data_IF_417779751694
#
_entry.id   IF_417779751694
#
_cell.length_a   1.000
_cell.length_b   1.000
_cell.length_c   1.000
_cell.angle_alpha   90.00
_cell.angle_beta   90.00
_cell.angle_gamma   90.00
#
_symmetry.space_group_name_H-M   'P 1'
#
loop_
_entity.id
_entity.type
_entity.pdbx_description
1 polymer ?
#
# COMPACT_ATOMS: atom_id res chain seq x y z
N UNK A 1 24.34 -3.51 -1.97
CA UNK A 1 23.34 -3.61 -0.95
C UNK A 1 23.69 -5.09 -0.29
N UNK A 2 24.30 -4.98 0.64
CA UNK A 2 24.27 -6.08 2.07
C UNK A 2 22.87 -6.90 2.12
N UNK A 3 23.36 -8.25 2.21
CA UNK A 3 22.39 -9.52 2.21
C UNK A 3 21.29 -9.02 3.47
N UNK A 4 22.03 -8.53 4.94
CA UNK A 4 21.16 -8.29 5.72
C UNK A 4 20.14 -7.38 5.38
N UNK A 5 20.24 -6.15 4.14
CA UNK A 5 19.41 -5.03 4.20
C UNK A 5 18.57 -5.93 3.23
N UNK A 6 18.84 -5.92 2.02
CA UNK A 6 17.66 -6.81 1.59
C UNK A 6 16.96 -7.53 1.93
N UNK A 7 17.65 -8.50 2.85
CA UNK A 7 16.12 -9.02 3.92
C UNK A 7 15.49 -8.18 4.70
N UNK A 8 16.43 -7.11 5.23
CA UNK A 8 15.44 -6.09 6.01
C UNK A 8 14.26 -5.38 5.31
N UNK A 9 14.61 -5.33 4.05
CA UNK A 9 14.07 -4.28 3.16
C UNK A 9 12.33 -5.59 2.93
N UNK A 10 12.76 -6.99 2.79
CA UNK A 10 11.76 -7.60 2.28
C UNK A 10 10.95 -7.62 3.77
N UNK A 11 11.54 -7.74 4.65
CA UNK A 11 10.54 -8.39 5.81
C UNK A 11 9.81 -6.42 6.09
N UNK A 12 9.86 -5.75 6.13
CA UNK A 12 9.16 -4.31 6.02
C UNK A 12 8.35 -4.22 4.82
N UNK A 13 8.31 -4.74 4.15
CA UNK A 13 7.74 -4.88 2.80
C UNK A 13 6.52 -5.49 2.97
N UNK A 14 6.64 -6.66 3.55
CA UNK A 14 5.59 -8.17 3.71
C UNK A 14 4.90 -7.40 5.15
N UNK A 15 5.44 -6.62 6.08
CA UNK A 15 5.06 -6.41 7.39
C UNK A 15 4.15 -4.84 7.22
N UNK A 16 4.34 -4.05 5.89
CA UNK A 16 3.74 -3.32 5.51
C UNK A 16 2.56 -3.78 5.22
N UNK A 17 2.44 -4.82 4.29
CA UNK A 17 1.24 -4.97 3.64
C UNK A 17 0.27 -5.92 4.60
N UNK A 18 0.89 -6.44 5.79
CA UNK A 18 -0.10 -6.80 6.96
C UNK A 18 -0.45 -5.99 7.70
N UNK A 19 0.40 -5.19 7.98
CA UNK A 19 -0.57 -3.79 9.09
C UNK A 19 -1.27 -3.32 8.32
N UNK A 20 -1.33 -2.93 6.76
CA UNK A 20 -2.23 -2.69 5.78
C UNK A 20 -3.57 -3.11 5.82
N UNK A 21 -3.92 -4.47 6.23
CA UNK A 21 -4.63 -5.38 5.96
C UNK A 21 -5.33 -5.90 7.50
N UNK A 22 -4.84 -5.59 8.39
CA UNK A 22 -4.93 -5.81 9.86
C UNK A 22 -5.84 -5.03 10.53
N UNK A 23 -6.77 -4.29 10.12
CA UNK A 23 -7.37 -3.60 10.88
C UNK A 23 -9.02 -4.07 10.42
N UNK A 24 -9.10 -4.37 9.17
CA UNK A 24 -10.49 -4.74 8.47
C UNK A 24 -10.21 -6.27 8.87
N UNK A 25 -9.47 -6.84 8.59
CA UNK A 25 -9.67 -8.45 8.74
C UNK A 25 -8.31 -9.28 10.23
N UNK A 26 -8.18 -8.63 11.31
CA UNK A 26 -7.72 -9.17 12.54
C UNK A 26 -6.36 -9.44 12.08
N UNK A 27 -5.45 -9.63 13.00
CA UNK A 27 -4.17 -10.14 12.80
C UNK A 27 -3.91 -11.74 11.82
N UNK A 28 -4.69 -12.51 12.40
CA UNK A 28 -4.96 -13.83 11.60
C UNK A 28 -5.30 -13.92 10.13
N UNK A 29 -6.32 -13.00 9.89
CA UNK A 29 -6.86 -13.00 8.25
C UNK A 29 -6.04 -12.10 8.01
N UNK A 30 -5.25 -10.94 8.73
CA UNK A 30 -4.52 -10.55 7.52
C UNK A 30 -3.32 -10.73 6.66
N UNK A 31 -2.42 -12.26 7.97
CA UNK A 31 -1.67 -13.29 7.89
C UNK A 31 -1.89 -14.04 6.19
N UNK A 32 -3.05 -14.67 6.40
CA UNK A 32 -3.82 -15.46 5.49
C UNK A 32 -3.83 -14.56 3.89
N UNK A 33 -4.37 -13.60 4.34
CA UNK A 33 -4.39 -12.97 2.94
C UNK A 33 -3.25 -12.12 2.26
N UNK A 34 -2.69 -12.21 2.86
CA UNK A 34 -1.00 -11.86 2.55
C UNK A 34 -0.23 -13.02 1.92
N UNK A 35 -0.26 -14.11 2.82
CA UNK A 35 0.04 -15.13 2.23
C UNK A 35 -0.33 -15.64 1.13
N UNK A 36 -1.85 -15.55 1.06
CA UNK A 36 -2.39 -15.94 -0.38
C UNK A 36 -1.63 -14.78 -1.53
N UNK A 37 -1.57 -13.66 -1.65
CA UNK A 37 -2.09 -13.08 -2.54
C UNK A 37 -0.08 -12.50 -3.05
N UNK A 38 0.86 -13.77 -2.37
CA UNK A 38 2.66 -13.20 -2.35
C UNK A 38 2.72 -14.65 -2.78
N UNK A 39 1.84 -15.84 -2.40
CA UNK A 39 1.93 -17.36 -2.87
C UNK A 39 3.25 -17.94 -1.88
N UNK A 40 2.66 -17.26 -0.52
CA UNK A 40 3.46 -17.37 0.37
C UNK A 40 2.79 -18.46 1.02
N UNK A 41 3.36 -19.57 2.65
CA UNK A 41 3.03 -19.98 3.66
C UNK A 41 2.40 -18.60 4.64
N UNK A 42 1.40 -19.32 5.38
CA UNK A 42 1.52 -18.38 6.83
C UNK A 42 2.14 -18.29 7.75
N UNK A 43 3.05 -19.30 7.82
CA UNK A 43 4.09 -19.43 8.65
C UNK A 43 5.59 -18.62 7.84
N UNK A 44 5.75 -18.28 6.76
CA UNK A 44 6.71 -17.63 5.99
C UNK A 44 6.17 -16.05 6.60
N UNK A 45 5.18 -15.58 6.17
CA UNK A 45 4.66 -14.25 6.62
C UNK A 45 4.63 -14.01 8.15
N UNK A 46 4.43 -14.62 8.84
CA UNK A 46 4.35 -14.71 9.88
C UNK A 46 6.38 -14.35 10.38
N UNK A 47 6.75 -15.17 9.88
CA UNK A 47 8.13 -14.96 9.78
C UNK A 47 9.00 -13.74 9.33
N UNK A 48 8.48 -13.22 8.56
CA UNK A 48 8.60 -11.18 8.32
C UNK A 48 8.26 -10.35 9.26
N UNK A 49 7.22 -10.40 9.70
CA UNK A 49 6.22 -9.76 10.83
C UNK A 49 7.28 -9.94 12.12
N UNK A 50 7.79 -10.97 12.16
CA UNK A 50 8.79 -11.00 13.28
C UNK A 50 9.95 -10.71 13.16
N UNK A 51 10.85 -10.71 11.87
CA UNK A 51 11.79 -10.37 11.34
C UNK A 51 12.80 -11.45 12.03
N UNK A 52 12.47 -13.01 11.28
CA UNK A 52 12.99 -14.15 11.44
C UNK A 52 13.12 -14.98 10.32
N UNK A 53 13.29 -13.96 9.19
CA UNK A 53 13.48 -14.82 7.88
C UNK A 53 15.18 -15.01 7.77
N UNK A 54 15.58 -15.84 7.20
CA UNK A 54 17.16 -15.53 7.09
C UNK A 54 18.16 -15.79 6.03
N UNK A 55 17.32 -15.92 4.98
CA UNK A 55 17.34 -16.12 3.78
C UNK A 55 16.06 -15.88 2.98
N UNK A 56 16.27 -14.82 1.46
CA UNK A 56 15.34 -14.44 0.62
C UNK A 56 15.47 -14.94 -0.84
N UNK A 57 14.55 -15.79 -1.42
CA UNK A 57 14.92 -16.17 -2.42
C UNK A 57 14.07 -14.70 -3.87
N UNK A 58 15.27 -14.66 -5.16
CA UNK A 58 14.95 -13.49 -6.04
C UNK A 58 13.55 -13.62 -6.02
N UNK A 59 12.68 -15.22 -6.63
CA UNK A 59 11.52 -15.32 -7.20
C UNK A 59 10.65 -14.16 -5.60
N UNK A 60 10.68 -14.60 -4.63
CA UNK A 60 9.61 -14.20 -3.06
C UNK A 60 10.25 -12.81 -3.25
N UNK A 61 11.40 -11.92 -3.83
CA UNK A 61 11.60 -10.63 -3.32
C UNK A 61 10.92 -9.68 -4.42
N UNK A 62 10.60 -10.32 -6.13
CA UNK A 62 10.41 -10.07 -6.93
C UNK A 62 8.50 -9.91 -6.60
N UNK A 63 8.17 -11.37 -5.77
CA UNK A 63 6.13 -11.12 -5.71
C UNK A 63 6.41 -9.96 -4.74
N UNK A 64 6.87 -9.25 -3.75
CA UNK A 64 7.06 -8.45 -2.83
C UNK A 64 7.21 -7.18 -3.25
N UNK A 65 7.77 -7.12 -4.01
CA UNK A 65 7.74 -5.86 -4.98
C UNK A 65 6.95 -5.74 -5.78
N UNK A 66 6.25 -6.46 -6.62
CA UNK A 66 4.95 -6.81 -7.69
C UNK A 66 4.43 -6.27 -7.04
N UNK A 67 3.45 -6.59 -5.80
CA UNK A 67 2.67 -6.32 -5.01
C UNK A 67 2.77 -5.24 -4.36
N UNK A 68 3.90 -4.36 -3.62
CA UNK A 68 3.92 -2.85 -3.26
C UNK A 68 3.65 -2.08 -4.88
N UNK A 69 4.44 -2.36 -5.57
CA UNK A 69 4.37 -1.37 -6.98
C UNK A 69 2.49 -1.48 -7.78
N UNK A 70 1.68 -2.66 -7.28
CA UNK A 70 0.33 -2.94 -8.02
C UNK A 70 -0.37 -1.61 -6.68
N UNK A 71 -0.10 -1.75 -5.25
CA UNK A 71 -0.77 -1.08 -4.32
C UNK A 71 0.10 0.31 -4.53
N UNK A 72 0.64 0.64 -4.54
CA UNK A 72 1.15 1.96 -4.81
C UNK A 72 0.83 2.71 -6.17
N UNK A 73 0.43 2.16 -7.64
CA UNK A 73 -0.23 2.98 -8.55
C UNK A 73 -1.68 2.62 -8.29
N UNK A 74 -2.60 1.65 -7.21
CA UNK A 74 -4.09 2.09 -6.50
C UNK A 74 -3.56 2.99 -5.73
N UNK A 75 -3.03 3.34 -5.03
CA UNK A 75 -3.25 4.66 -3.73
C UNK A 75 -2.76 5.79 -4.39
N UNK A 76 -2.06 5.91 -6.28
CA UNK A 76 -1.78 6.88 -6.78
C UNK A 76 -3.06 7.31 -7.97
N UNK A 77 -4.05 6.18 -8.15
CA UNK A 77 -5.21 6.60 -9.19
C UNK A 77 -6.21 6.82 -7.97
N UNK A 78 -5.84 6.54 -6.19
CA UNK A 78 -7.05 7.28 -5.36
C UNK A 78 -6.75 8.50 -5.50
N UNK A 79 -5.72 9.30 -5.52
CA UNK A 79 -5.29 10.23 -4.91
C UNK A 79 -5.27 11.20 -6.38
N UNK A 80 -5.14 10.99 -7.34
CA UNK A 80 -5.24 11.50 -8.34
C UNK A 80 -7.30 11.66 -8.52
N UNK A 81 -7.82 10.72 -8.18
CA UNK A 81 -8.98 11.25 -8.07
C UNK A 81 -9.69 12.33 -7.26
N UNK A 82 -9.09 12.30 -6.24
CA UNK A 82 -9.45 13.23 -4.74
C UNK A 82 -9.27 14.02 -5.06
N UNK A 83 -7.68 14.79 -6.08
CA UNK A 83 -7.42 15.87 -6.54
C UNK A 83 -8.34 16.59 -7.76
N UNK A 84 -8.37 15.60 -8.34
CA UNK A 84 -9.56 15.92 -8.96
C UNK A 84 -10.85 16.67 -8.73
N UNK A 85 -12.23 15.46 -8.02
CA UNK A 85 -13.01 16.12 -7.19
C UNK A 85 -12.14 17.98 -6.09
N UNK A 86 -11.21 17.73 -5.41
CA UNK A 86 -11.09 18.65 -5.02
C UNK A 86 -11.10 20.31 -6.13
N UNK A 87 -10.45 20.05 -7.08
CA UNK A 87 -10.29 21.02 -8.05
C UNK A 87 -11.34 21.12 -8.51
N UNK A 88 -12.40 20.20 -9.04
CA UNK A 88 -13.68 20.91 -9.74
C UNK A 88 -14.58 21.94 -8.46
N UNK A 89 -14.83 21.01 -7.48
CA UNK A 89 -15.11 21.69 -6.14
C UNK A 89 -14.43 23.38 -6.21
N UNK A 90 -13.22 23.53 -6.09
CA UNK A 90 -12.56 24.84 -6.54
C UNK A 90 -13.22 25.49 -7.13
N UNK A 91 -13.09 24.97 -8.46
CA UNK A 91 -13.91 25.89 -10.17
C UNK A 91 -15.44 26.82 -9.46
N UNK A 92 -16.20 25.78 -9.07
CA UNK A 92 -17.55 25.62 -8.93
C UNK A 92 -17.84 26.99 -7.53
N UNK A 93 -17.08 26.91 -6.18
CA UNK A 93 -17.03 27.99 -5.62
C UNK A 93 -16.00 29.12 -6.31
N UNK A 94 -15.23 29.20 -7.20
CA UNK A 94 -14.49 31.00 -8.02
C UNK A 94 -16.12 30.88 -9.02
N UNK A 95 -16.89 30.34 -9.78
CA UNK A 95 -17.88 30.33 -10.34
C UNK A 95 -18.87 31.03 -9.89
N UNK A 96 -19.16 30.74 -8.60
CA UNK A 96 -20.03 31.23 -7.49
C UNK A 96 -19.71 32.73 -7.04
N UNK A 97 -18.23 32.29 -6.51
CA UNK A 97 -17.85 34.17 -5.95
C UNK A 97 -18.00 35.55 -7.08
N UNK A 98 -17.38 34.55 -8.33
CA UNK A 98 -17.81 35.42 -9.67
C UNK A 98 -19.39 36.00 -9.90
N UNK A 99 -19.80 35.10 -9.87
CA UNK A 99 -21.89 35.38 -10.34
C UNK A 99 -22.20 36.40 -8.87
N UNK A 100 -21.64 36.15 -7.74
CA UNK A 100 -22.19 37.13 -6.65
C UNK A 100 -21.63 38.34 -6.89
N UNK A 101 -20.56 38.18 -7.18
CA UNK A 101 -19.56 39.75 -7.53
C UNK A 101 -20.47 40.67 -8.84
N UNK A 102 -20.74 39.96 -9.37
CA UNK A 102 -21.42 40.44 -10.38
C UNK A 102 -22.84 41.03 -10.16
N UNK A 103 -23.65 40.70 -9.24
CA UNK A 103 -24.62 41.08 -8.64
C UNK A 103 -24.97 42.21 -7.54
N UNK A 104 -23.38 42.40 -7.56
CA UNK A 104 -23.64 43.35 -6.13
C UNK A 104 -23.03 45.00 -7.31
#
# INVERSE_FOLDING_TARGET
MCADALRDEFQNLVSAEVSARRDRLGLAGAFAEVARALGFTVRRVRACWHHEVRAVTLAEWQAVRALGAARLAQEESRLRHEDALIRQRLENIRQRQAALRDLL
#
